data_IF_120743834948
#
_entry.id   IF_120743834948
#
_cell.length_a   1.000
_cell.length_b   1.000
_cell.length_c   1.000
_cell.angle_alpha   90.00
_cell.angle_beta   90.00
_cell.angle_gamma   90.00
#
_symmetry.space_group_name_H-M   'P 1'
#
loop_
_entity.id
_entity.type
_entity.pdbx_description
1 polymer ?
#
# COMPACT_ATOMS: atom_id res chain seq x y z
N UNK A 1 13.88 46.08 37.76
CA UNK A 1 14.76 44.77 38.06
C UNK A 1 14.32 44.02 39.37
N UNK A 2 13.66 42.88 38.99
CA UNK A 2 13.48 41.86 39.61
C UNK A 2 15.07 41.16 40.40
N UNK A 3 14.55 42.04 41.46
CA UNK A 3 15.91 41.41 42.93
C UNK A 3 15.53 40.14 43.59
N UNK A 4 15.57 39.23 42.59
CA UNK A 4 15.32 37.69 43.45
C UNK A 4 17.18 37.61 44.23
N UNK A 5 17.02 36.94 44.99
CA UNK A 5 18.78 36.84 45.56
C UNK A 5 19.31 35.37 45.56
N UNK A 6 18.02 34.58 44.29
CA UNK A 6 18.39 33.47 43.66
C UNK A 6 18.35 33.47 41.86
N UNK A 7 18.57 34.59 41.71
CA UNK A 7 18.04 35.02 40.25
C UNK A 7 19.34 34.60 39.37
N UNK A 8 20.26 34.45 38.91
CA UNK A 8 21.47 33.79 38.52
C UNK A 8 21.29 32.06 38.48
N UNK A 9 21.05 31.60 39.54
CA UNK A 9 20.69 30.52 39.75
C UNK A 9 19.91 29.78 38.77
N UNK A 10 18.92 30.54 38.73
CA UNK A 10 17.11 30.28 38.12
C UNK A 10 17.51 30.58 36.88
N UNK A 11 18.41 31.44 36.04
CA UNK A 11 18.78 31.97 34.67
C UNK A 11 19.48 30.78 34.27
N UNK A 12 20.57 30.28 35.20
CA UNK A 12 21.30 29.41 34.92
C UNK A 12 20.96 27.80 34.88
N UNK A 13 19.70 27.89 35.59
CA UNK A 13 18.98 26.04 35.65
C UNK A 13 17.81 26.13 34.57
N UNK A 14 17.62 27.34 33.93
CA UNK A 14 16.49 27.53 32.91
C UNK A 14 17.21 27.35 31.53
N UNK A 15 18.75 28.11 31.40
CA UNK A 15 19.79 27.88 30.18
C UNK A 15 20.68 26.58 30.03
N UNK A 16 19.87 25.68 31.31
CA UNK A 16 21.03 24.32 31.35
C UNK A 16 19.40 23.39 30.83
N UNK A 17 18.28 23.62 31.16
CA UNK A 17 17.25 22.87 31.16
C UNK A 17 17.29 22.80 29.22
N UNK A 18 17.36 24.47 28.76
CA UNK A 18 17.12 25.00 27.57
C UNK A 18 17.78 24.07 26.73
N UNK A 19 19.33 24.01 27.13
CA UNK A 19 20.04 23.05 26.50
C UNK A 19 20.04 21.83 26.37
N UNK A 20 19.40 21.16 27.40
CA UNK A 20 18.95 20.03 27.27
C UNK A 20 18.36 19.29 26.62
N UNK A 21 17.11 19.95 26.68
CA UNK A 21 16.20 19.88 25.60
C UNK A 21 16.68 20.28 23.82
N UNK A 22 17.52 21.46 23.73
CA UNK A 22 17.92 21.27 22.14
C UNK A 22 18.34 20.39 21.86
N UNK A 23 19.52 19.65 22.89
CA UNK A 23 20.10 18.30 22.31
C UNK A 23 19.76 17.44 22.44
N UNK A 24 18.47 16.82 23.63
CA UNK A 24 17.36 15.87 22.85
C UNK A 24 16.34 16.56 21.44
N UNK A 25 16.18 17.28 20.95
CA UNK A 25 15.90 17.46 19.76
C UNK A 25 16.74 17.08 18.56
N UNK A 26 18.17 17.65 18.99
CA UNK A 26 18.96 17.26 17.67
C UNK A 26 19.53 16.24 17.54
N UNK A 27 19.57 15.35 18.65
CA UNK A 27 20.18 14.23 18.77
C UNK A 27 19.47 12.97 19.63
N UNK A 28 18.15 13.32 19.84
CA UNK A 28 17.27 12.34 20.19
C UNK A 28 16.87 11.00 19.35
N UNK A 29 17.16 10.98 18.09
CA UNK A 29 17.17 10.07 17.73
C UNK A 29 18.29 9.10 17.75
N UNK A 30 19.78 9.82 17.44
CA UNK A 30 20.48 8.68 17.88
C UNK A 30 20.98 8.18 18.97
N UNK A 31 20.02 8.69 19.97
CA UNK A 31 19.91 8.14 21.25
C UNK A 31 18.37 6.72 21.81
N UNK A 32 17.88 6.94 20.28
CA UNK A 32 16.70 5.86 19.73
C UNK A 32 15.59 6.47 20.88
N UNK A 33 15.51 8.02 20.88
CA UNK A 33 14.23 8.34 21.37
C UNK A 33 13.70 8.91 20.09
N UNK A 34 12.42 8.40 19.71
CA UNK A 34 11.18 8.76 18.89
C UNK A 34 10.37 9.92 19.41
N UNK A 35 9.77 10.64 18.48
CA UNK A 35 8.94 11.89 18.76
C UNK A 35 7.87 11.29 19.46
N UNK A 36 7.70 11.62 20.13
CA UNK A 36 6.27 10.62 20.88
C UNK A 36 4.76 11.81 19.96
N UNK A 37 4.49 11.42 19.11
CA UNK A 37 3.75 11.40 17.46
C UNK A 37 2.30 10.89 18.42
N UNK A 38 1.48 11.11 19.48
CA UNK A 38 0.32 10.61 20.02
C UNK A 38 0.00 10.33 18.56
N UNK A 39 -0.47 9.08 18.48
CA UNK A 39 -1.35 8.05 17.05
C UNK A 39 -2.60 8.99 17.25
N UNK A 40 -3.09 9.86 15.72
CA UNK A 40 -4.33 10.70 15.39
C UNK A 40 -5.10 10.15 16.03
N UNK A 41 -6.44 10.63 16.33
CA UNK A 41 -7.67 10.19 17.18
C UNK A 41 -8.39 9.33 16.29
N UNK A 42 -8.40 9.58 14.78
CA UNK A 42 -8.63 8.50 13.92
C UNK A 42 -8.22 7.13 13.73
N UNK A 43 -7.02 7.04 14.55
CA UNK A 43 -6.31 5.73 14.09
C UNK A 43 -6.85 4.85 15.14
N UNK A 44 -7.43 5.41 16.40
CA UNK A 44 -7.70 4.52 17.40
C UNK A 44 -9.61 4.25 17.10
N UNK A 45 -10.16 5.28 16.27
CA UNK A 45 -11.72 5.31 15.86
C UNK A 45 -12.30 4.52 14.74
N UNK A 46 -12.11 4.83 13.57
CA UNK A 46 -12.66 4.02 12.02
C UNK A 46 -10.98 2.94 12.30
N UNK A 47 -10.21 2.98 12.45
CA UNK A 47 -9.06 1.98 12.45
C UNK A 47 -8.63 1.48 13.40
N UNK A 48 -9.61 1.24 14.43
CA UNK A 48 -9.37 -0.29 15.34
C UNK A 48 -10.26 -1.16 15.19
N UNK A 49 -8.90 -1.75 14.43
CA UNK A 49 -9.41 -3.72 13.81
C UNK A 49 -10.04 -4.28 14.48
N UNK A 50 -9.86 -4.37 15.83
CA UNK A 50 -10.51 -5.32 16.46
C UNK A 50 -12.30 -5.24 16.57
N UNK A 51 -12.71 -4.70 15.51
CA UNK A 51 -14.24 -4.63 15.55
C UNK A 51 -14.49 -4.20 13.86
N UNK A 52 -15.55 -4.81 13.44
CA UNK A 52 -16.21 -4.41 12.35
C UNK A 52 -16.89 -3.17 12.70
N UNK A 53 -16.79 -2.19 11.93
CA UNK A 53 -17.42 -0.48 12.54
C UNK A 53 -18.85 -0.41 11.53
N UNK A 54 -19.45 0.66 11.72
CA UNK A 54 -20.09 0.96 10.99
C UNK A 54 -20.18 2.37 9.91
N UNK A 55 -20.72 2.37 8.68
CA UNK A 55 -20.99 3.78 7.83
C UNK A 55 -21.94 3.53 7.05
N UNK A 56 -22.65 4.59 7.69
CA UNK A 56 -23.69 4.69 6.84
C UNK A 56 -23.95 6.29 5.71
N UNK A 57 -24.15 5.99 4.81
CA UNK A 57 -24.36 7.03 3.28
C UNK A 57 -25.76 7.17 2.96
N UNK A 58 -25.78 8.64 3.29
CA UNK A 58 -27.22 9.13 2.91
C UNK A 58 -26.86 10.03 1.70
N UNK A 59 -27.24 9.73 0.37
CA UNK A 59 -27.03 10.49 -0.78
C UNK A 59 -28.22 10.57 -1.44
N UNK A 60 -28.69 11.65 -2.18
CA UNK A 60 -30.01 12.09 -2.51
C UNK A 60 -29.63 11.90 -4.00
N UNK A 61 -28.76 12.04 -4.80
CA UNK A 61 -28.02 11.34 -5.86
C UNK A 61 -27.14 10.20 -6.64
N UNK A 62 -27.88 9.21 -5.44
CA UNK A 62 -27.21 8.36 -5.15
C UNK A 62 -26.27 7.36 -7.07
N UNK A 63 -27.77 7.36 -8.05
CA UNK A 63 -27.32 7.21 -9.29
C UNK A 63 -26.12 7.52 -9.66
N UNK A 64 -26.15 8.39 -9.32
CA UNK A 64 -24.26 9.66 -10.53
C UNK A 64 -23.27 9.49 -9.62
N UNK A 65 -23.12 8.52 -8.13
CA UNK A 65 -22.11 8.70 -8.08
C UNK A 65 -20.79 7.34 -8.48
N UNK A 66 -21.44 6.76 -10.13
CA UNK A 66 -20.26 6.17 -10.37
C UNK A 66 -19.60 6.68 -11.50
N UNK A 67 -20.34 8.46 -11.26
CA UNK A 67 -19.46 9.16 -12.36
C UNK A 67 -17.78 9.49 -11.51
N UNK A 68 -16.92 9.43 -11.66
CA UNK A 68 -15.47 10.49 -11.50
C UNK A 68 -15.86 11.71 -11.04
N UNK A 69 -17.12 12.06 -10.55
CA UNK A 69 -17.31 13.39 -10.26
C UNK A 69 -17.86 13.36 -8.77
N UNK A 70 -17.44 13.92 -7.82
CA UNK A 70 -18.05 13.26 -6.37
C UNK A 70 -19.07 14.34 -6.50
N UNK A 71 -20.55 13.78 -5.43
CA UNK A 71 -21.76 13.99 -4.91
C UNK A 71 -21.23 14.61 -3.96
N UNK A 72 -22.38 15.39 -2.98
CA UNK A 72 -22.51 15.84 -1.50
C UNK A 72 -23.28 14.11 -0.94
N UNK A 73 -22.87 14.21 0.36
CA UNK A 73 -23.86 12.91 0.67
C UNK A 73 -23.68 13.57 2.58
N UNK A 74 -24.24 12.91 3.14
CA UNK A 74 -24.17 12.84 4.45
C UNK A 74 -23.37 11.05 5.09
N UNK A 75 -23.03 11.25 5.67
CA UNK A 75 -21.93 10.06 6.52
C UNK A 75 -22.19 9.51 7.84
N UNK A 76 -22.55 8.58 8.79
CA UNK A 76 -22.46 8.28 9.66
C UNK A 76 -21.22 7.35 10.33
N UNK A 77 -20.29 7.68 11.01
CA UNK A 77 -19.41 6.27 10.95
C UNK A 77 -19.32 6.56 12.49
N UNK A 78 -20.21 5.21 12.97
CA UNK A 78 -20.16 4.49 13.86
C UNK A 78 -21.17 5.45 14.84
N UNK A 79 -22.13 5.80 14.33
CA UNK A 79 -23.47 6.64 14.12
C UNK A 79 -22.90 8.43 14.53
N UNK A 80 -21.29 8.89 14.65
CA UNK A 80 -21.17 10.41 14.38
C UNK A 80 -21.39 10.47 12.58
N UNK A 81 -22.22 11.42 12.74
CA UNK A 81 -22.98 12.20 11.65
C UNK A 81 -22.08 13.37 11.14
N UNK A 82 -21.83 13.54 9.88
CA UNK A 82 -20.92 13.95 8.94
C UNK A 82 -21.41 14.42 8.12
N UNK A 83 -21.80 15.89 7.55
CA UNK A 83 -22.52 16.18 6.23
C UNK A 83 -21.68 16.93 5.32
N UNK A 84 -22.04 17.11 3.73
CA UNK A 84 -20.92 17.75 2.96
C UNK A 84 -19.92 16.74 2.79
N UNK A 85 -20.08 15.63 3.17
CA UNK A 85 -18.77 14.83 2.18
C UNK A 85 -19.26 14.78 0.93
N UNK A 86 -18.04 14.48 0.36
CA UNK A 86 -17.70 14.32 -0.59
C UNK A 86 -17.58 12.93 -1.24
N UNK A 87 -18.43 12.76 -1.87
CA UNK A 87 -18.69 11.25 -2.57
C UNK A 87 -18.49 10.59 -3.61
N UNK A 88 -17.70 9.42 -3.95
CA UNK A 88 -17.48 9.22 -5.51
C UNK A 88 -17.35 7.63 -5.60
N UNK A 89 -17.32 7.44 -6.70
CA UNK A 89 -16.81 5.73 -7.37
C UNK A 89 -15.50 5.72 -7.55
N UNK A 90 -14.68 4.71 -6.83
CA UNK A 90 -13.14 4.56 -7.02
C UNK A 90 -13.27 3.57 -8.03
N UNK A 91 -11.66 3.49 -8.79
CA UNK A 91 -11.08 2.55 -9.28
C UNK A 91 -11.30 2.53 -10.52
N UNK A 92 -10.46 2.39 -11.85
CA UNK A 92 -10.25 2.43 -12.95
C UNK A 92 -10.48 1.48 -13.73
N UNK A 93 -10.29 0.15 -13.90
CA UNK A 93 -10.80 -1.01 -14.44
C UNK A 93 -11.80 -1.79 -13.76
N UNK A 94 -11.69 -1.59 -12.51
CA UNK A 94 -12.72 -2.49 -11.30
C UNK A 94 -13.89 -1.83 -11.39
N UNK A 95 -14.36 0.03 -11.50
CA UNK A 95 -15.11 0.06 -11.87
C UNK A 95 -15.36 -0.13 -13.07
N UNK A 96 -15.18 -0.04 -14.26
CA UNK A 96 -15.42 -0.46 -15.88
C UNK A 96 -16.35 -1.53 -15.78
N UNK A 97 -15.54 -2.32 -15.12
CA UNK A 97 -15.95 -4.02 -15.27
C UNK A 97 -17.09 -4.78 -14.24
N UNK A 98 -17.11 -3.66 -12.72
CA UNK A 98 -18.02 -3.97 -12.18
C UNK A 98 -19.82 -3.55 -13.10
N UNK A 99 -19.39 -2.09 -13.90
CA UNK A 99 -20.73 -1.47 -14.60
C UNK A 99 -21.01 -2.69 -15.71
N UNK A 100 -19.78 -3.33 -16.66
CA UNK A 100 -19.88 -4.23 -17.71
C UNK A 100 -20.50 -5.43 -17.27
N UNK A 101 -20.38 -6.01 -16.10
CA UNK A 101 -20.87 -7.06 -15.91
C UNK A 101 -22.23 -6.89 -15.08
N UNK A 102 -22.64 -5.40 -15.27
CA UNK A 102 -23.94 -5.35 -14.20
C UNK A 102 -24.31 -5.07 -12.64
N UNK A 103 -22.69 -5.48 -12.35
CA UNK A 103 -22.32 -5.65 -10.73
C UNK A 103 -23.18 -3.99 -10.12
N UNK A 104 -22.76 -4.04 -8.54
CA UNK A 104 -23.28 -2.89 -8.29
C UNK A 104 -22.33 -2.35 -6.54
N UNK A 105 -21.07 -3.32 -7.14
CA UNK A 105 -20.36 -2.93 -5.64
C UNK A 105 -19.24 -2.32 -6.53
N UNK A 106 -19.20 -1.09 -6.21
CA UNK A 106 -18.66 -0.21 -6.20
C UNK A 106 -17.45 -0.19 -5.27
N UNK A 107 -15.44 0.08 -5.52
CA UNK A 107 -15.26 0.97 -4.69
C UNK A 107 -15.39 2.31 -4.56
N UNK A 108 -15.72 2.70 -2.85
CA UNK A 108 -16.30 4.54 -3.29
C UNK A 108 -14.79 4.91 -2.30
N UNK A 109 -14.90 6.20 -2.16
CA UNK A 109 -14.02 7.18 -2.02
C UNK A 109 -15.09 8.80 -1.59
N UNK A 110 -14.46 8.41 0.00
CA UNK A 110 -14.88 9.73 0.78
C UNK A 110 -13.92 11.13 0.97
N UNK A 111 -14.58 11.89 1.09
CA UNK A 111 -13.76 12.86 1.03
C UNK A 111 -14.28 14.61 1.94
N UNK A 112 -13.90 14.71 3.34
CA UNK A 112 -14.95 15.54 4.23
C UNK A 112 -14.15 16.81 3.97
N UNK A 113 -13.63 17.44 3.29
CA UNK A 113 -12.79 18.91 3.02
C UNK A 113 -13.08 19.32 1.82
N UNK A 114 -13.93 17.91 1.08
CA UNK A 114 -14.40 18.56 -0.48
C UNK A 114 -14.66 19.23 -0.82
N UNK A 115 -16.06 19.54 0.33
CA UNK A 115 -17.24 20.95 0.23
C UNK A 115 -17.56 21.45 1.55
N UNK A 116 -16.30 21.85 2.25
CA UNK A 116 -16.07 22.24 3.63
C UNK A 116 -14.33 22.24 3.95
N UNK A 117 -14.51 23.66 3.75
CA UNK A 117 -13.05 23.77 3.97
C UNK A 117 -12.33 22.96 5.32
N UNK A 118 -11.37 22.31 5.46
CA UNK A 118 -11.19 21.93 6.10
C UNK A 118 -11.84 20.90 7.27
N UNK A 119 -13.03 20.22 6.44
CA UNK A 119 -13.97 19.26 6.98
C UNK A 119 -13.05 17.84 7.41
N UNK A 120 -12.99 16.81 8.43
CA UNK A 120 -12.55 15.97 8.25
C UNK A 120 -13.34 15.14 9.46
N UNK A 121 -12.57 14.15 9.49
CA UNK A 121 -12.86 12.97 10.75
C UNK A 121 -12.03 12.57 12.02
N UNK A 122 -12.49 13.61 12.80
CA UNK A 122 -11.19 13.63 13.68
C UNK A 122 -9.50 13.52 13.32
N UNK A 123 -9.27 14.01 12.20
CA UNK A 123 -8.30 14.47 11.71
C UNK A 123 -8.11 13.72 10.51
N UNK A 124 -8.68 13.26 9.99
CA UNK A 124 -8.39 12.20 9.06
C UNK A 124 -9.35 13.10 7.72
N UNK A 125 -8.81 13.14 6.74
CA UNK A 125 -8.94 13.92 5.53
C UNK A 125 -10.25 13.57 4.23
N UNK A 126 -9.67 11.58 4.54
CA UNK A 126 -10.55 11.18 2.94
C UNK A 126 -10.03 9.62 3.76
N UNK A 127 -10.89 8.92 3.47
CA UNK A 127 -10.38 7.18 2.98
C UNK A 127 -11.14 6.70 2.15
N UNK A 128 -11.29 5.61 1.74
CA UNK A 128 -11.68 4.71 0.83
C UNK A 128 -12.28 3.64 1.32
N UNK A 129 -13.67 2.87 1.06
CA UNK A 129 -14.59 1.97 1.13
C UNK A 129 -13.94 0.87 -0.24
N UNK A 130 -12.92 -0.02 0.43
CA UNK A 130 -12.39 -0.78 -1.01
C UNK A 130 -13.57 -2.04 -1.18
N UNK A 131 -14.02 -2.27 -1.83
CA UNK A 131 -15.01 -3.57 -1.97
C UNK A 131 -14.46 -4.83 -2.18
N UNK A 132 -13.54 -4.85 -2.29
CA UNK A 132 -12.38 -6.12 -2.33
C UNK A 132 -13.05 -6.84 -3.65
N UNK A 133 -12.72 -5.89 -4.61
CA UNK A 133 -13.20 -7.06 -6.27
C UNK A 133 -11.60 -8.02 -6.42
N UNK A 134 -12.71 -8.71 -7.01
CA UNK A 134 -11.25 -10.33 -7.36
C UNK A 134 -10.61 -10.45 -5.62
N UNK A 135 -10.98 -10.33 -4.86
CA UNK A 135 -10.85 -11.17 -3.30
C UNK A 135 -11.66 -11.78 -3.02
N UNK A 136 -11.97 -13.14 -2.88
CA UNK A 136 -12.69 -13.74 -2.39
C UNK A 136 -12.60 -13.95 -0.77
N UNK A 137 -11.20 -13.19 -0.58
CA UNK A 137 -10.77 -13.82 1.05
C UNK A 137 -11.08 -12.34 1.49
N UNK A 138 -11.43 -11.35 0.84
CA UNK A 138 -11.61 -10.17 1.95
C UNK A 138 -10.08 -9.43 2.42
N UNK A 139 -9.11 -10.14 2.29
CA UNK A 139 -8.03 -10.69 3.14
C UNK A 139 -6.28 -9.72 2.51
N UNK A 140 -6.65 -9.66 1.26
CA UNK A 140 -4.98 -9.75 0.65
C UNK A 140 -5.20 -8.26 0.83
N UNK A 141 -5.72 -6.92 0.92
CA UNK A 141 -5.16 -5.87 0.96
C UNK A 141 -4.70 -5.48 2.42
N UNK A 142 -5.76 -5.95 3.33
CA UNK A 142 -5.65 -6.08 4.91
C UNK A 142 -4.34 -7.12 5.18
N UNK A 143 -3.88 -7.54 4.86
CA UNK A 143 -2.47 -8.98 4.88
C UNK A 143 -1.36 -7.95 4.40
N UNK A 144 -1.48 -7.32 3.64
CA UNK A 144 -0.51 -7.24 3.08
C UNK A 144 0.39 -5.53 3.59
N UNK A 145 -0.94 -4.60 3.71
CA UNK A 145 -0.61 -3.43 4.57
C UNK A 145 -0.35 -3.96 6.30
N UNK A 146 -0.49 -5.51 6.34
CA UNK A 146 0.25 -5.53 7.85
C UNK A 146 1.39 -5.96 7.79
N UNK A 147 1.66 -7.04 6.51
CA UNK A 147 3.12 -7.28 6.64
C UNK A 147 4.06 -5.49 6.13
N UNK A 148 3.63 -5.10 5.22
CA UNK A 148 4.36 -3.72 5.05
C UNK A 148 4.35 -2.69 6.34
N UNK A 149 3.35 -2.96 7.49
CA UNK A 149 3.76 -2.29 8.56
C UNK A 149 4.82 -3.13 9.47
N UNK A 150 4.29 -4.29 9.44
CA UNK A 150 5.69 -4.98 10.50
C UNK A 150 6.80 -5.04 10.00
N UNK A 151 7.24 -5.00 8.35
CA UNK A 151 8.42 -4.48 7.71
C UNK A 151 8.99 -2.67 8.19
N UNK A 152 8.41 -2.08 8.64
CA UNK A 152 8.55 -0.64 9.08
C UNK A 152 8.20 -0.08 7.73
N UNK A 153 7.43 -0.59 7.01
CA UNK A 153 6.84 0.51 5.80
C UNK A 153 5.71 1.26 6.12
N UNK A 154 5.66 2.75 6.09
CA UNK A 154 4.47 3.44 5.68
C UNK A 154 3.60 2.48 4.99
N UNK A 155 2.41 2.18 5.76
CA UNK A 155 1.65 1.70 5.09
C UNK A 155 -0.13 2.31 5.65
N UNK A 156 -0.83 2.61 5.04
CA UNK A 156 -2.30 2.81 5.13
C UNK A 156 -3.15 1.86 6.41
N UNK A 157 -3.96 2.90 6.90
CA UNK A 157 -4.76 2.41 8.56
C UNK A 157 -5.68 1.71 7.95
N UNK A 158 -6.25 0.63 7.84
CA UNK A 158 -7.43 -0.55 7.76
C UNK A 158 -8.34 -0.79 8.37
N UNK A 159 -9.65 -1.13 8.59
CA UNK A 159 -10.38 -1.90 9.52
C UNK A 159 -11.59 -2.16 8.83
N UNK A 160 -12.20 -3.20 8.82
CA UNK A 160 -13.68 -3.87 8.60
C UNK A 160 -15.25 -2.63 8.80
N UNK A 161 -15.75 -2.60 7.76
CA UNK A 161 -17.04 -1.83 7.75
C UNK A 161 -18.22 -2.13 6.93
N UNK A 162 -19.59 -2.33 7.97
CA UNK A 162 -20.38 -2.83 7.53
C UNK A 162 -21.20 -1.51 6.37
N UNK A 163 -21.54 -1.38 5.42
CA UNK A 163 -21.86 -0.17 5.03
C UNK A 163 -23.33 -0.53 4.70
N UNK A 164 -24.15 1.02 4.80
CA UNK A 164 -25.77 0.84 4.42
C UNK A 164 -25.39 2.37 3.39
N UNK A 165 -26.62 2.39 2.76
CA UNK A 165 -26.77 2.83 1.84
C UNK A 165 -28.13 3.38 1.62
N UNK A 166 -28.63 4.90 1.85
CA UNK A 166 -29.90 5.20 2.09
C UNK A 166 -30.95 4.33 3.28
N UNK A 167 -30.10 3.83 3.73
CA UNK A 167 -30.85 2.95 4.95
C UNK A 167 -31.12 1.34 4.45
N UNK A 168 -30.37 1.11 3.12
CA UNK A 168 -30.69 -0.36 2.48
C UNK A 168 -29.02 -0.85 3.27
N UNK A 169 -28.62 -2.08 3.52
CA UNK A 169 -27.65 -2.93 3.59
C UNK A 169 -27.06 -2.89 2.17
N UNK A 170 -25.74 -2.64 2.40
CA UNK A 170 -25.07 -2.21 1.04
C UNK A 170 -23.64 -3.26 1.11
N UNK A 171 -23.23 -4.01 1.93
CA UNK A 171 -22.33 -5.08 2.37
C UNK A 171 -20.93 -4.33 3.32
N UNK A 172 -19.85 -5.76 3.19
CA UNK A 172 -18.95 -5.56 3.96
C UNK A 172 -18.14 -5.03 2.96
N UNK A 173 -16.86 -4.01 3.52
CA UNK A 173 -16.18 -3.21 2.89
C UNK A 173 -14.73 -3.13 3.55
N UNK A 174 -13.81 -3.04 3.28
CA UNK A 174 -12.60 -2.34 3.80
C UNK A 174 -12.77 -1.17 4.03
N UNK A 175 -12.30 -0.30 4.95
CA UNK A 175 -12.14 1.50 5.06
C UNK A 175 -10.53 0.90 5.06
N UNK A 176 -9.85 2.02 3.98
CA UNK A 176 -8.20 1.75 3.67
C UNK A 176 -7.93 3.73 4.00
N UNK A 177 -7.47 4.12 4.55
CA UNK A 177 -6.42 5.51 4.89
C UNK A 177 -6.41 6.03 3.19
N UNK A 178 -6.62 7.02 2.82
CA UNK A 178 -6.67 7.60 1.80
C UNK A 178 -4.60 8.17 2.30
N UNK A 179 -3.57 7.71 1.19
CA UNK A 179 -2.39 8.63 1.15
C UNK A 179 -2.52 10.00 0.75
N UNK A 180 -2.92 10.71 1.70
CA UNK A 180 -2.78 12.37 1.77
C UNK A 180 -2.54 13.12 2.93
N UNK A 181 -3.22 13.95 3.22
CA UNK A 181 -2.38 15.09 3.98
C UNK A 181 -2.54 14.31 5.52
N UNK A 182 -3.11 13.62 6.41
CA UNK A 182 -3.72 12.66 7.24
C UNK A 182 -2.72 11.71 7.76
N UNK A 183 -2.13 11.04 6.51
CA UNK A 183 -1.75 9.75 5.82
C UNK A 183 -0.05 10.50 6.35
N UNK A 184 0.67 11.50 6.05
CA UNK A 184 1.71 12.33 5.43
C UNK A 184 2.38 12.94 7.03
N UNK A 185 1.15 13.22 7.93
CA UNK A 185 1.13 13.61 9.02
C UNK A 185 1.28 12.50 9.55
N UNK A 186 0.86 12.06 10.12
CA UNK A 186 0.69 10.33 10.65
C UNK A 186 2.25 9.50 10.74
N UNK A 187 2.47 9.65 9.60
CA UNK A 187 3.80 8.70 9.06
C UNK A 187 5.34 9.69 9.15
N UNK A 188 4.95 10.97 8.73
CA UNK A 188 6.40 11.91 8.31
C UNK A 188 6.25 12.95 8.87
N UNK A 189 4.99 13.25 10.05
CA UNK A 189 5.38 14.85 10.44
C UNK A 189 4.75 15.68 10.07
N UNK A 190 4.31 17.22 10.81
CA UNK A 190 3.71 18.38 10.43
C UNK A 190 4.28 18.70 8.59
N UNK A 191 5.94 18.50 8.43
CA UNK A 191 6.77 19.42 7.85
C UNK A 191 7.26 17.88 6.88
N UNK A 192 6.06 17.61 6.69
CA UNK A 192 6.00 16.10 5.87
C UNK A 192 6.81 16.78 4.33
N UNK A 193 7.34 16.11 3.29
CA UNK A 193 7.93 16.30 2.01
C UNK A 193 6.31 16.19 1.02
N UNK A 194 6.66 15.89 -0.32
CA UNK A 194 5.99 15.84 -1.45
C UNK A 194 5.34 14.16 -1.50
N UNK A 195 4.32 13.90 -1.43
CA UNK A 195 3.54 12.92 -2.12
C UNK A 195 3.08 13.13 -3.41
N UNK A 196 3.37 11.89 -4.53
CA UNK A 196 2.59 11.78 -5.46
C UNK A 196 2.29 10.69 -5.93
N UNK A 197 1.77 10.34 -6.51
CA UNK A 197 0.68 8.61 -7.15
C UNK A 197 0.43 8.80 -8.45
N UNK A 198 1.95 8.07 -9.13
CA UNK A 198 2.40 7.96 -10.16
C UNK A 198 1.43 6.87 -11.13
N UNK A 199 0.75 7.24 -12.13
CA UNK A 199 -0.23 6.69 -13.08
C UNK A 199 -0.33 6.98 -14.53
N UNK A 200 -0.21 6.07 -15.09
CA UNK A 200 -0.28 6.11 -16.51
C UNK A 200 -1.49 7.07 -16.83
N UNK A 201 -1.40 7.95 -18.02
CA UNK A 201 -2.59 8.10 -18.79
C UNK A 201 -2.85 7.19 -20.15
N UNK A 202 -2.55 6.06 -20.50
CA UNK A 202 -2.38 5.31 -21.87
C UNK A 202 -1.50 3.78 -21.40
N UNK A 203 -2.26 2.97 -21.68
CA UNK A 203 -1.01 1.55 -21.93
C UNK A 203 -0.07 1.95 -22.89
N UNK A 204 -0.91 2.32 -23.91
CA UNK A 204 -0.18 2.70 -25.23
C UNK A 204 0.71 3.61 -25.55
N UNK A 205 0.94 4.24 -24.13
CA UNK A 205 2.53 5.50 -24.07
C UNK A 205 3.77 4.84 -23.67
N UNK A 206 4.83 5.76 -24.10
CA UNK A 206 5.53 5.44 -22.96
C UNK A 206 5.85 5.90 -21.70
N UNK A 207 5.55 5.48 -20.66
CA UNK A 207 5.09 5.82 -19.44
C UNK A 207 6.27 5.63 -18.73
N UNK A 208 7.53 6.22 -18.91
CA UNK A 208 9.04 5.94 -18.47
C UNK A 208 9.17 6.63 -17.03
N UNK A 209 8.33 8.03 -17.10
CA UNK A 209 8.24 8.75 -15.71
C UNK A 209 7.41 7.45 -14.53
N UNK A 210 6.45 7.03 -15.02
CA UNK A 210 5.27 6.09 -13.84
C UNK A 210 6.50 4.75 -13.39
N UNK A 211 7.18 4.21 -14.54
CA UNK A 211 8.43 3.60 -14.20
C UNK A 211 9.58 4.13 -13.68
N UNK A 212 9.65 5.44 -12.93
CA UNK A 212 11.11 6.53 -12.21
C UNK A 212 12.00 6.23 -13.27
N UNK A 213 12.57 6.54 -14.25
CA UNK A 213 12.96 6.45 -15.51
C UNK A 213 13.48 7.88 -15.70
N UNK A 214 14.77 8.13 -15.27
CA UNK A 214 15.04 9.54 -16.07
C UNK A 214 15.32 9.87 -17.12
N UNK A 215 14.73 11.02 -17.81
CA UNK A 215 14.37 11.29 -19.46
C UNK A 215 14.40 12.42 -19.49
N UNK A 216 15.11 13.22 -18.93
CA UNK A 216 16.03 14.71 -19.20
C UNK A 216 15.59 15.42 -17.88
N UNK A 217 15.99 16.72 -17.73
CA UNK A 217 15.77 17.75 -17.02
C UNK A 217 14.32 18.63 -16.85
N UNK A 218 13.96 18.44 -17.51
CA UNK A 218 12.24 19.30 -17.99
C UNK A 218 11.61 18.91 -17.14
N UNK A 219 10.46 19.18 -16.97
CA UNK A 219 9.52 18.62 -15.75
C UNK A 219 8.46 18.45 -16.55
N UNK A 220 8.12 18.90 -18.00
CA UNK A 220 7.33 18.69 -18.78
C UNK A 220 7.25 17.15 -19.38
N UNK A 221 8.81 16.75 -18.61
CA UNK A 221 8.89 15.07 -18.89
C UNK A 221 8.56 14.18 -18.21
N UNK A 222 7.62 14.51 -17.26
CA UNK A 222 7.10 13.85 -15.81
C UNK A 222 6.00 13.77 -15.99
N UNK A 223 4.69 14.44 -16.61
CA UNK A 223 3.34 14.97 -16.17
C UNK A 223 2.95 13.35 -15.58
N UNK A 224 3.02 11.96 -15.43
CA UNK A 224 2.18 11.14 -14.84
C UNK A 224 2.89 11.24 -13.51
N UNK A 225 3.45 12.16 -13.17
CA UNK A 225 4.18 11.82 -11.46
C UNK A 225 3.21 13.54 -11.17
N UNK A 226 4.03 14.81 -11.70
CA UNK A 226 3.57 16.18 -11.18
C UNK A 226 2.42 16.16 -11.23
N UNK A 227 1.41 16.18 -12.71
CA UNK A 227 -0.12 16.05 -12.22
C UNK A 227 -1.19 14.95 -11.33
N UNK A 228 -0.10 13.85 -10.62
CA UNK A 228 -0.94 13.29 -9.63
C UNK A 228 -0.22 13.36 -8.47
N UNK A 229 -0.12 14.53 -8.46
CA UNK A 229 0.47 15.46 -7.07
C UNK A 229 -0.07 15.31 -6.12
N UNK A 230 0.19 14.98 -4.82
CA UNK A 230 -1.05 15.08 -3.56
C UNK A 230 -1.14 16.51 -2.89
N UNK A 231 -0.01 17.38 -3.05
CA UNK A 231 0.18 18.22 -2.42
C UNK A 231 0.59 19.38 -3.62
N UNK A 232 0.75 21.11 -3.61
CA UNK A 232 1.03 21.64 -4.10
C UNK A 232 2.47 21.64 -4.73
N UNK A 233 3.21 21.44 -5.75
CA UNK A 233 4.41 20.99 -6.07
C UNK A 233 5.01 22.33 -6.76
N UNK A 234 5.98 23.40 -6.27
CA UNK A 234 7.06 24.26 -6.87
C UNK A 234 7.73 23.75 -7.93
N UNK A 235 8.72 24.36 -8.31
CA UNK A 235 9.58 24.36 -9.41
C UNK A 235 10.76 23.98 -8.41
N UNK A 236 10.98 23.75 -6.75
CA UNK A 236 12.11 23.21 -6.18
C UNK A 236 11.47 21.65 -5.90
N UNK A 237 10.76 21.93 -5.76
CA UNK A 237 10.22 20.21 -5.46
C UNK A 237 10.63 19.36 -6.73
N UNK A 238 9.93 20.07 -7.80
CA UNK A 238 10.39 19.64 -8.91
C UNK A 238 11.85 19.00 -9.41
N UNK A 239 12.53 20.04 -8.86
CA UNK A 239 13.89 19.44 -9.59
C UNK A 239 14.48 19.37 -8.40
N UNK A 240 14.19 18.75 -7.01
CA UNK A 240 14.71 17.11 -6.36
C UNK A 240 14.59 16.46 -7.06
N UNK A 241 13.31 16.08 -6.94
CA UNK A 241 12.72 14.36 -7.48
C UNK A 241 13.05 14.62 -8.95
N UNK A 242 13.51 15.58 -9.91
CA UNK A 242 14.42 14.72 -11.33
C UNK A 242 15.48 14.67 -10.75
N UNK A 243 16.17 15.51 -9.68
CA UNK A 243 17.75 15.20 -9.83
C UNK A 243 17.79 13.82 -8.85
N UNK A 244 16.76 13.31 -7.67
CA UNK A 244 16.96 12.13 -7.67
C UNK A 244 16.59 10.75 -8.31
N UNK A 245 15.54 11.05 -9.62
CA UNK A 245 15.58 10.17 -10.57
C UNK A 245 16.92 9.88 -11.75
N UNK A 246 17.51 11.05 -10.99
CA UNK A 246 18.94 11.26 -12.17
C UNK A 246 20.01 10.28 -11.30
N UNK A 247 19.88 10.63 -10.32
CA UNK A 247 21.19 9.69 -9.73
C UNK A 247 20.45 8.41 -9.35
N UNK A 248 18.99 8.11 -9.40
CA UNK A 248 18.77 6.79 -9.43
C UNK A 248 18.84 5.95 -10.94
N UNK A 249 18.95 7.08 -12.23
CA UNK A 249 19.48 6.24 -13.15
C UNK A 249 21.03 6.08 -13.87
N UNK A 250 21.47 6.89 -12.89
CA UNK A 250 23.26 6.33 -12.77
C UNK A 250 23.58 5.21 -12.01
N UNK A 251 23.19 5.34 -10.75
CA UNK A 251 23.45 4.02 -10.06
C UNK A 251 24.24 4.30 -8.76
N UNK A 252 24.70 5.51 -9.07
CA UNK A 252 25.84 6.08 -7.98
C UNK A 252 25.45 6.65 -6.64
N UNK A 253 25.74 6.33 -5.55
CA UNK A 253 25.26 7.39 -4.54
C UNK A 253 24.01 7.12 -4.25
N UNK A 254 23.53 6.30 -4.44
CA UNK A 254 21.69 6.14 -4.11
C UNK A 254 21.10 6.23 -3.20
N UNK A 255 21.94 6.15 -1.75
CA UNK A 255 21.28 6.71 -0.57
C UNK A 255 21.26 8.48 -0.68
N UNK A 256 21.92 9.26 -1.53
CA UNK A 256 21.68 10.43 -1.39
C UNK A 256 20.33 10.77 -2.21
N UNK A 257 19.46 9.87 -3.02
CA UNK A 257 18.22 10.09 -3.35
C UNK A 257 17.31 8.90 -3.43
N UNK A 258 17.85 7.80 -2.33
CA UNK A 258 16.47 6.92 -2.12
C UNK A 258 16.66 6.36 -0.91
N UNK A 259 15.58 6.04 0.01
CA UNK A 259 16.18 5.65 1.14
C UNK A 259 15.81 4.37 1.24
N UNK A 260 17.10 3.92 1.15
CA UNK A 260 17.50 2.13 0.44
C UNK A 260 16.91 1.29 1.50
N UNK A 261 17.02 1.56 3.04
CA UNK A 261 16.27 0.46 3.87
C UNK A 261 14.69 -0.13 3.64
N UNK A 262 14.30 1.18 3.64
CA UNK A 262 12.99 1.20 3.46
C UNK A 262 12.52 0.62 2.10
N UNK A 263 12.89 1.18 1.18
CA UNK A 263 12.98 0.66 -0.37
C UNK A 263 12.82 -0.88 -0.49
N UNK A 264 13.90 -1.21 -0.19
CA UNK A 264 14.52 -2.79 0.25
C UNK A 264 13.15 -3.60 0.98
N UNK A 265 12.89 -2.95 2.25
CA UNK A 265 11.82 -3.37 2.74
C UNK A 265 10.46 -3.84 2.04
N UNK A 266 9.87 -2.60 1.54
CA UNK A 266 9.24 -2.67 0.65
C UNK A 266 9.08 -3.71 -0.71
N UNK A 267 10.61 -3.98 -1.18
CA UNK A 267 10.20 -5.12 -2.01
C UNK A 267 10.29 -6.43 -1.64
N UNK A 268 11.06 -6.50 -0.79
CA UNK A 268 10.93 -7.98 0.32
C UNK A 268 8.65 -7.97 0.35
N UNK A 269 8.13 -7.36 0.58
CA UNK A 269 6.40 -8.03 1.03
C UNK A 269 6.18 -7.81 -0.51
N UNK A 270 6.57 -6.73 -1.56
CA UNK A 270 6.72 -6.65 -3.18
C UNK A 270 6.28 -8.39 -3.48
N UNK A 271 7.41 -8.55 -3.51
CA UNK A 271 8.06 -10.09 -4.46
C UNK A 271 7.17 -11.00 -3.52
N UNK A 272 7.32 -10.97 -2.21
CA UNK A 272 6.71 -11.82 -1.55
C UNK A 272 5.05 -12.45 -1.82
N UNK A 273 4.58 -11.71 -1.74
CA UNK A 273 3.16 -11.61 -2.39
C UNK A 273 2.88 -11.62 -4.09
N UNK A 274 4.00 -11.80 -4.29
CA UNK A 274 3.46 -11.92 -6.33
C UNK A 274 2.71 -10.84 -7.05
N UNK A 275 2.72 -9.34 -6.44
CA UNK A 275 1.82 -8.28 -7.37
C UNK A 275 2.01 -7.72 -8.49
N UNK A 276 2.13 -7.86 -9.34
CA UNK A 276 2.07 -7.47 -10.70
C UNK A 276 1.44 -6.32 -11.14
N UNK A 277 0.32 -6.05 -10.60
CA UNK A 277 -0.14 -4.85 -10.67
C UNK A 277 0.53 -4.22 -9.52
N UNK A 278 1.64 -3.84 -10.12
CA UNK A 278 2.55 -2.54 -9.25
C UNK A 278 3.40 -2.20 -9.67
N UNK A 279 4.21 -1.32 -9.26
CA UNK A 279 5.71 -1.30 -9.41
C UNK A 279 6.48 -2.26 -10.67
N UNK A 280 6.50 -3.50 -9.73
CA UNK A 280 7.48 -3.96 -10.62
C UNK A 280 6.87 -4.94 -11.78
N UNK A 281 5.33 -4.80 -12.11
CA UNK A 281 4.12 -5.04 -13.52
C UNK A 281 4.96 -4.27 -14.19
N UNK A 282 4.43 -4.87 -15.90
CA UNK A 282 4.02 -4.18 -17.29
C UNK A 282 3.77 -3.00 -17.06
N UNK A 283 2.45 -2.54 -16.38
CA UNK A 283 2.11 -1.19 -15.68
C UNK A 283 2.99 -0.17 -15.23
N UNK A 284 3.33 -0.56 -14.69
CA UNK A 284 4.17 0.33 -13.51
C UNK A 284 3.97 1.00 -12.44
N UNK A 285 2.25 0.84 -11.86
CA UNK A 285 1.72 1.67 -11.43
C UNK A 285 1.00 0.92 -9.82
N UNK A 286 0.03 1.30 -9.35
CA UNK A 286 -0.13 0.94 -8.15
C UNK A 286 0.74 1.42 -6.76
N UNK A 287 1.43 2.38 -6.83
CA UNK A 287 2.44 3.12 -5.25
C UNK A 287 2.10 4.37 -5.34
N UNK A 288 3.00 4.67 -4.27
CA UNK A 288 2.40 6.07 -3.67
C UNK A 288 4.60 6.48 -3.79
N UNK A 289 4.97 7.26 -4.78
CA UNK A 289 6.52 7.76 -4.28
C UNK A 289 6.15 9.11 -3.35
N UNK A 290 7.03 8.82 -2.30
CA UNK A 290 7.06 10.19 -1.25
C UNK A 290 8.59 10.75 -1.80
N UNK A 291 8.63 11.96 -1.38
CA UNK A 291 9.73 12.68 -1.60
C UNK A 291 10.26 13.75 -0.61
N UNK A 292 11.01 13.40 0.27
CA UNK A 292 11.66 14.61 1.09
C UNK A 292 12.96 14.77 1.07
N UNK A 293 13.41 16.17 1.18
CA UNK A 293 15.00 16.65 0.54
C UNK A 293 15.83 16.25 -0.68
N UNK A 294 14.78 15.30 -1.44
CA UNK A 294 15.50 15.14 -2.58
C UNK A 294 15.85 13.29 -1.87
N UNK A 295 15.40 12.87 -1.02
CA UNK A 295 15.06 11.55 -0.97
C UNK A 295 14.24 10.91 -1.26
N UNK A 296 14.15 9.60 -2.02
CA UNK A 296 12.72 9.06 -2.37
C UNK A 296 12.03 7.61 -1.70
N UNK A 297 10.89 7.47 -1.04
CA UNK A 297 10.34 5.52 -0.76
C UNK A 297 9.11 5.95 -1.67
N UNK A 298 9.38 4.77 -1.64
CA UNK A 298 8.11 3.49 -2.67
C UNK A 298 7.04 3.19 -1.52
N UNK A 299 5.61 3.79 -1.54
CA UNK A 299 4.61 3.10 -0.52
C UNK A 299 3.63 2.59 -1.15
N UNK A 300 2.72 1.37 -0.57
CA UNK A 300 2.82 0.59 -0.97
C UNK A 300 0.78 0.46 -1.35
N UNK A 301 0.29 0.48 -2.41
CA UNK A 301 -1.15 0.75 -2.92
C UNK A 301 -1.88 -0.31 -3.62
N UNK A 302 -3.14 -0.56 -3.09
CA UNK A 302 -3.73 -1.46 -4.21
C UNK A 302 -3.27 -2.89 -4.16
N UNK A 303 -4.01 -3.75 -3.26
CA UNK A 303 -3.09 -5.43 -3.14
C UNK A 303 -4.28 -6.71 -3.76
N UNK A 304 -5.34 -6.00 -3.86
CA UNK A 304 -6.73 -6.96 -4.27
C UNK A 304 -5.97 -8.24 -4.96
N UNK A 305 -5.37 -7.84 -6.07
CA UNK A 305 -4.89 -8.50 -7.05
C UNK A 305 -3.56 -9.27 -6.76
N UNK A 306 -3.21 -8.76 -5.51
CA UNK A 306 -1.91 -9.60 -5.10
C UNK A 306 -1.88 -11.19 -4.94
N UNK A 307 -1.07 -12.03 -4.62
CA UNK A 307 -0.90 -13.61 -4.25
C UNK A 307 -0.97 -14.10 -5.82
N UNK A 308 0.00 -13.66 -6.73
CA UNK A 308 -0.51 -14.59 -8.13
C UNK A 308 -2.19 -14.30 -8.77
N UNK A 309 -2.75 -13.62 -8.13
CA UNK A 309 -4.00 -13.18 -8.89
C UNK A 309 -4.32 -12.06 -10.33
N UNK A 310 -3.20 -11.48 -10.19
CA UNK A 310 -3.32 -10.82 -11.26
C UNK A 310 -3.31 -11.38 -12.94
N UNK A 311 -4.25 -11.34 -13.81
CA UNK A 311 -3.93 -11.67 -15.24
C UNK A 311 -4.20 -10.45 -15.89
N UNK A 312 -4.64 -9.26 -15.57
CA UNK A 312 -5.43 -8.04 -16.58
C UNK A 312 -4.14 -7.96 -17.14
N UNK A 313 -5.35 -7.42 -18.66
CA UNK A 313 -3.96 -7.11 -19.87
C UNK A 313 -2.82 -7.59 -20.01
N UNK A 314 -3.00 -8.97 -19.72
CA UNK A 314 -1.73 -10.06 -19.87
C UNK A 314 -2.11 -10.75 -20.99
N UNK A 315 -1.25 -10.96 -21.93
CA UNK A 315 -1.65 -11.73 -23.42
C UNK A 315 -1.72 -12.73 -22.56
N UNK A 316 -0.51 -13.00 -22.21
CA UNK A 316 -0.31 -14.59 -21.44
C UNK A 316 -0.15 -14.82 -20.08
N UNK A 317 -1.14 -14.89 -19.39
CA UNK A 317 -0.59 -14.58 -17.65
C UNK A 317 -1.00 -16.18 -17.09
N UNK A 318 0.06 -15.76 -16.36
CA UNK A 318 1.05 -17.19 -15.53
C UNK A 318 -0.38 -17.66 -14.47
N UNK A 319 -1.24 -19.29 -15.20
CA UNK A 319 -2.35 -19.65 -13.97
C UNK A 319 -1.58 -20.58 -13.34
N UNK A 320 -0.03 -21.46 -13.51
CA UNK A 320 0.19 -22.81 -12.90
C UNK A 320 1.06 -22.05 -11.90
N UNK A 321 0.14 -22.61 -10.26
CA UNK A 321 0.44 -22.18 -9.53
C UNK A 321 1.91 -22.96 -8.70
N UNK A 322 2.02 -23.96 -10.01
CA UNK A 322 3.85 -24.33 -9.25
C UNK A 322 4.37 -23.52 -9.66
N UNK A 323 4.48 -22.38 -10.84
CA UNK A 323 5.70 -21.64 -11.37
C UNK A 323 5.20 -20.26 -11.07
N UNK A 324 3.92 -20.19 -9.86
CA UNK A 324 3.52 -18.64 -9.55
C UNK A 324 4.16 -18.44 -7.71
N UNK A 325 4.26 -19.87 -7.32
CA UNK A 325 4.38 -19.72 -5.72
C UNK A 325 6.21 -20.28 -5.34
N UNK A 326 6.66 -20.35 -6.57
CA UNK A 326 8.40 -20.71 -6.99
C UNK A 326 8.93 -19.43 -7.51
N UNK A 327 7.97 -18.13 -7.65
CA UNK A 327 8.40 -17.03 -8.59
C UNK A 327 10.02 -16.80 -7.99
N UNK A 328 10.62 -16.28 -8.77
CA UNK A 328 11.86 -16.04 -8.65
C UNK A 328 12.31 -14.61 -7.10
N UNK A 329 13.04 -15.05 -6.51
CA UNK A 329 13.06 -13.65 -5.62
C UNK A 329 13.92 -12.68 -6.16
N UNK A 330 15.16 -13.23 -7.00
CA UNK A 330 15.77 -12.10 -7.23
C UNK A 330 16.13 -11.59 -8.67
N UNK A 331 14.84 -12.02 -9.45
CA UNK A 331 14.31 -11.55 -10.45
C UNK A 331 13.12 -11.51 -10.83
N UNK A 332 12.44 -10.16 -10.12
CA UNK A 332 10.88 -10.81 -9.60
C UNK A 332 9.79 -9.84 -10.94
N UNK A 333 10.38 -9.31 -11.64
CA UNK A 333 9.54 -8.98 -13.07
C UNK A 333 10.17 -9.62 -14.50
N UNK A 334 9.35 -10.01 -15.32
CA UNK A 334 9.42 -10.59 -16.50
C UNK A 334 10.19 -9.79 -17.44
N UNK A 335 10.67 -10.66 -18.40
CA UNK A 335 11.75 -9.88 -19.23
C UNK A 335 12.84 -8.77 -19.37
N UNK A 336 12.49 -8.24 -20.10
CA UNK A 336 13.33 -6.44 -20.08
C UNK A 336 12.39 -5.70 -19.01
N UNK A 337 11.16 -5.74 -18.38
CA UNK A 337 10.63 -4.86 -17.31
C UNK A 337 11.91 -4.84 -16.28
N UNK A 338 12.21 -5.70 -16.08
CA UNK A 338 13.27 -5.60 -14.68
C UNK A 338 14.48 -4.83 -15.38
N UNK A 339 14.56 -3.94 -16.11
CA UNK A 339 15.52 -3.39 -16.71
C UNK A 339 15.00 -2.21 -17.02
N UNK A 340 13.94 -1.83 -17.15
CA UNK A 340 13.04 -0.76 -16.75
C UNK A 340 12.50 -0.27 -15.39
N UNK A 341 12.92 -0.93 -14.06
CA UNK A 341 12.42 -0.72 -13.18
C UNK A 341 13.76 -0.41 -12.08
N UNK A 342 14.27 0.76 -12.95
CA UNK A 342 16.18 1.43 -12.07
C UNK A 342 15.61 1.34 -10.44
N UNK A 343 14.37 1.78 -9.85
CA UNK A 343 14.47 1.80 -8.22
C UNK A 343 14.78 0.63 -7.66
N UNK A 344 14.49 -0.75 -8.52
CA UNK A 344 14.70 -2.00 -8.06
C UNK A 344 16.00 -2.25 -8.34
N UNK A 345 16.13 -2.20 -9.88
CA UNK A 345 17.30 -2.89 -10.81
C UNK A 345 18.77 -2.64 -10.44
N UNK A 346 18.93 -1.03 -10.37
CA UNK A 346 19.94 -0.58 -9.72
C UNK A 346 20.15 -0.84 -8.18
N UNK A 347 19.47 -1.02 -7.22
CA UNK A 347 19.55 -1.05 -5.95
C UNK A 347 19.87 -2.66 -5.92
N UNK A 348 19.56 -3.57 -6.93
CA UNK A 348 19.84 -5.14 -6.74
C UNK A 348 21.24 -5.47 -7.60
N UNK A 349 21.50 -4.22 -8.38
CA UNK A 349 23.23 -4.49 -8.93
C UNK A 349 24.21 -4.64 -7.75
N UNK A 350 23.98 -3.47 -6.55
CA UNK A 350 24.99 -3.01 -5.18
C UNK A 350 25.43 -4.33 -4.50
N UNK A 351 26.33 -5.26 -4.28
CA UNK A 351 26.24 -6.48 -3.80
C UNK A 351 25.84 -6.24 -2.39
N UNK A 352 26.04 -4.76 -1.57
CA UNK A 352 25.64 -4.66 0.33
C UNK A 352 24.26 -4.54 0.06
N UNK A 353 23.38 -3.82 -0.45
CA UNK A 353 22.08 -3.73 -0.49
C UNK A 353 20.90 -4.82 -1.07
N UNK A 354 22.07 -5.53 -2.38
CA UNK A 354 21.24 -7.19 -2.73
C UNK A 354 21.75 -7.96 -0.84
N UNK A 355 22.66 -7.82 -0.25
CA UNK A 355 22.64 -8.86 0.90
C UNK A 355 21.94 -8.41 1.79
N UNK A 356 21.54 -7.23 1.93
CA UNK A 356 20.78 -6.54 3.25
C UNK A 356 19.18 -7.23 2.68
N UNK A 357 18.81 -6.85 1.23
CA UNK A 357 17.48 -7.31 0.62
C UNK A 357 17.56 -8.80 1.26
N UNK A 358 18.20 -9.73 1.09
CA UNK A 358 18.09 -11.67 1.27
C UNK A 358 18.04 -11.42 2.78
N UNK A 359 18.83 -10.40 3.62
CA UNK A 359 18.65 -10.20 5.21
C UNK A 359 17.36 -10.00 5.37
N UNK A 360 16.57 -9.07 5.30
CA UNK A 360 15.49 -8.11 5.42
C UNK A 360 14.44 -10.00 4.87
N UNK A 361 14.48 -9.98 3.77
CA UNK A 361 13.86 -11.72 3.14
C UNK A 361 13.71 -12.44 4.34
N UNK A 362 15.15 -12.65 4.63
CA UNK A 362 15.04 -13.73 5.81
C UNK A 362 14.53 -13.46 7.64
N UNK A 363 14.72 -12.40 7.90
CA UNK A 363 13.89 -11.93 8.64
C UNK A 363 12.68 -11.76 8.76
N UNK A 364 11.72 -11.44 7.25
CA UNK A 364 10.53 -11.55 6.91
C UNK A 364 9.95 -12.73 6.98
N UNK A 365 10.46 -13.79 6.31
CA UNK A 365 10.03 -15.09 6.74
C UNK A 365 10.30 -15.99 7.88
N UNK A 366 11.10 -15.56 8.91
CA UNK A 366 11.22 -16.26 10.00
C UNK A 366 11.00 -15.57 10.97
N UNK A 367 10.30 -14.08 10.75
CA UNK A 367 9.63 -13.82 12.50
C UNK A 367 8.15 -13.06 11.89
N UNK A 368 7.58 -13.09 10.60
CA UNK A 368 6.33 -13.06 10.37
C UNK A 368 5.95 -13.98 9.82
N UNK A 369 6.55 -15.16 8.93
CA UNK A 369 5.22 -15.99 7.93
C UNK A 369 5.98 -17.50 9.05
N UNK A 370 7.07 -17.69 9.44
CA UNK A 370 7.23 -19.22 9.82
C UNK A 370 7.25 -19.07 10.99
N UNK A 371 7.17 -17.77 11.85
CA UNK A 371 6.82 -17.91 13.49
C UNK A 371 5.16 -18.23 13.81
N UNK A 372 4.34 -17.84 12.06
CA UNK A 372 2.71 -18.37 12.71
C UNK A 372 2.20 -17.01 12.68
N UNK A 373 2.60 -16.01 12.61
CA UNK A 373 2.11 -14.26 12.94
C UNK A 373 1.02 -14.02 11.66
N UNK A 374 1.62 -14.58 10.25
CA UNK A 374 0.22 -14.42 8.99
C UNK A 374 -0.62 -14.91 9.19
N UNK A 375 -0.89 -16.29 9.73
CA UNK A 375 -2.10 -17.24 10.05
C UNK A 375 -2.78 -16.55 11.62
N UNK A 376 -1.83 -15.91 12.25
CA UNK A 376 -2.32 -15.29 13.61
C UNK A 376 -3.57 -14.55 12.89
N UNK A 377 -2.51 -13.49 11.93
CA UNK A 377 -3.43 -12.04 11.82
C UNK A 377 -4.70 -12.63 10.31
N UNK A 378 -4.50 -13.38 9.79
CA UNK A 378 -5.62 -14.21 9.16
C UNK A 378 -6.70 -14.32 9.62
N UNK A 379 -6.77 -15.26 10.67
CA UNK A 379 -7.62 -15.38 11.83
C UNK A 379 -8.04 -14.97 12.61
N UNK A 380 -7.49 -14.07 12.80
CA UNK A 380 -7.99 -12.56 13.79
C UNK A 380 -8.93 -11.92 12.85
N UNK A 381 -8.16 -11.68 11.61
CA UNK A 381 -9.33 -11.00 11.09
C UNK A 381 -10.94 -12.13 10.49
N UNK A 382 -10.37 -13.24 9.70
CA UNK A 382 -11.24 -14.27 9.75
C UNK A 382 -12.69 -14.14 10.72
N UNK A 383 -12.13 -14.24 12.30
CA UNK A 383 -12.86 -13.97 13.14
C UNK A 383 -13.88 -12.89 13.33
N UNK A 384 -13.82 -11.97 12.59
CA UNK A 384 -14.68 -10.55 12.49
C UNK A 384 -16.05 -10.74 11.44
N UNK A 385 -15.32 -10.75 10.64
CA UNK A 385 -15.71 -10.93 8.88
C UNK A 385 -17.07 -11.74 8.76
N UNK A 386 -17.30 -13.09 9.08
CA UNK A 386 -18.23 -14.06 8.48
C UNK A 386 -19.61 -13.58 8.92
N UNK A 387 -20.28 -13.13 9.69
CA UNK A 387 -21.42 -12.71 9.84
C UNK A 387 -21.87 -11.50 8.51
N UNK A 388 -20.97 -11.00 8.36
CA UNK A 388 -21.16 -9.73 7.76
C UNK A 388 -20.54 -9.95 5.94
N UNK A 389 -19.98 -11.29 5.72
CA UNK A 389 -19.92 -12.06 4.66
C UNK A 389 -21.03 -12.96 4.06
N UNK A 390 -21.93 -13.55 5.16
CA UNK A 390 -22.55 -14.16 4.53
C UNK A 390 -23.87 -13.73 4.52
N UNK A 391 -24.06 -11.99 5.10
CA UNK A 391 -25.24 -11.33 4.98
C UNK A 391 -25.19 -9.98 3.82
N UNK A 392 -24.19 -10.11 3.17
CA UNK A 392 -23.59 -9.16 1.84
C UNK A 392 -24.25 -9.54 1.06
N UNK A 393 -25.61 -8.29 0.71
CA UNK A 393 -26.14 -8.17 -0.46
C UNK A 393 -25.32 -7.87 -1.76
N UNK A 394 -24.29 -7.40 -1.96
CA UNK A 394 -23.59 -6.89 -3.06
C UNK A 394 -21.85 -8.27 -3.18
N UNK A 395 -22.10 -9.26 -2.08
CA UNK A 395 -20.86 -9.76 -2.30
C UNK A 395 -20.75 -10.42 -4.36
N UNK A 396 -19.05 -10.53 -3.99
CA UNK A 396 -18.58 -10.73 -5.25
C UNK A 396 -18.77 -12.17 -5.41
N UNK A 397 -18.31 -12.84 -4.55
CA UNK A 397 -18.78 -14.43 -4.38
C UNK A 397 -19.54 -15.17 -3.26
N UNK A 398 -19.78 -16.01 -2.74
CA UNK A 398 -20.88 -16.96 -2.25
C UNK A 398 -19.37 -16.64 -0.76
N UNK A 399 -20.71 -17.07 0.28
CA UNK A 399 -19.57 -17.40 1.92
C UNK A 399 -19.10 -18.82 1.86
N UNK A 400 -19.24 -19.73 0.86
CA UNK A 400 -18.54 -20.48 0.70
C UNK A 400 -17.06 -20.77 -0.21
N UNK A 401 -17.14 -19.75 -0.63
CA UNK A 401 -16.35 -19.42 -1.57
C UNK A 401 -15.45 -18.76 -0.71
N UNK A 402 -15.93 -17.26 0.00
CA UNK A 402 -15.04 -16.90 1.10
C UNK A 402 -14.58 -18.21 1.91
N UNK A 403 -14.89 -18.91 2.52
CA UNK A 403 -14.02 -19.84 3.42
C UNK A 403 -13.04 -20.83 2.71
N UNK A 404 -13.10 -20.88 1.27
CA UNK A 404 -12.40 -21.58 0.31
C UNK A 404 -11.16 -20.65 0.41
N UNK A 405 -11.19 -19.59 0.18
CA UNK A 405 -10.48 -18.63 -0.18
C UNK A 405 -9.47 -18.30 0.96
N UNK A 406 -9.69 -18.29 2.05
CA UNK A 406 -9.02 -17.64 3.23
C UNK A 406 -8.31 -19.09 3.71
N UNK A 407 -8.77 -20.32 3.32
CA UNK A 407 -8.26 -21.44 3.64
C UNK A 407 -6.64 -21.57 2.22
N UNK A 408 -6.94 -20.60 0.97
CA UNK A 408 -5.85 -21.09 -0.11
C UNK A 408 -5.26 -19.87 0.21
N UNK A 409 -5.70 -18.89 1.02
CA UNK A 409 -4.45 -17.72 1.01
C UNK A 409 -3.48 -18.20 2.21
N UNK A 410 -4.00 -18.53 3.02
CA UNK A 410 -3.05 -19.66 4.33
C UNK A 410 -1.99 -20.45 3.45
N UNK A 411 -2.73 -21.62 2.28
CA UNK A 411 -1.74 -22.01 1.92
C UNK A 411 -1.05 -21.78 0.59
N UNK A 412 -1.30 -20.57 0.52
CA UNK A 412 -0.41 -19.81 -0.77
C UNK A 412 0.69 -18.78 0.22
N UNK A 413 0.69 -18.63 1.29
CA UNK A 413 1.60 -17.77 2.02
C UNK A 413 2.37 -19.22 2.81
N UNK A 414 2.07 -19.77 2.88
CA UNK A 414 2.62 -20.91 3.79
C UNK A 414 3.67 -21.59 2.66
N UNK A 415 2.97 -22.16 1.17
CA UNK A 415 3.87 -22.50 0.26
C UNK A 415 5.02 -21.34 -0.48
N UNK A 416 4.43 -20.52 -0.47
CA UNK A 416 5.28 -19.34 -0.92
C UNK A 416 6.27 -18.68 -0.03
N UNK A 417 6.24 -19.11 1.32
CA UNK A 417 7.37 -18.98 2.67
C UNK A 417 8.74 -20.49 2.28
N UNK A 418 7.79 -21.26 2.31
CA UNK A 418 8.93 -22.87 2.18
C UNK A 418 9.64 -22.24 0.45
N UNK A 419 8.83 -21.89 -0.83
CA UNK A 419 9.72 -21.74 -1.99
C UNK A 419 10.95 -20.57 -1.76
N UNK A 420 10.69 -19.39 -0.92
CA UNK A 420 11.46 -18.37 -0.96
C UNK A 420 12.57 -18.67 0.33
N UNK A 421 12.28 -19.28 1.06
CA UNK A 421 13.27 -20.09 2.11
C UNK A 421 13.97 -20.74 1.29
N UNK A 422 14.11 -21.48 0.66
CA UNK A 422 14.55 -22.60 -0.03
C UNK A 422 15.42 -21.64 -1.13
N UNK A 423 15.04 -20.55 -1.84
CA UNK A 423 15.73 -19.79 -2.89
C UNK A 423 16.83 -19.02 -1.93
N UNK A 424 16.68 -18.60 -0.82
CA UNK A 424 17.65 -17.55 0.36
C UNK A 424 18.67 -18.89 0.66
N UNK A 425 18.49 -20.39 0.56
CA UNK A 425 19.21 -21.46 0.89
C UNK A 425 19.68 -21.88 -0.20
N UNK A 426 19.47 -21.72 -1.40
CA UNK A 426 20.29 -22.04 -2.83
C UNK A 426 19.54 -23.12 -2.83
N UNK A 427 18.86 -23.67 -2.32
CA UNK A 427 18.27 -25.52 -2.44
C UNK A 427 17.08 -25.15 -3.69
N UNK A 428 16.56 -24.03 -3.58
CA UNK A 428 15.82 -23.42 -5.07
C UNK A 428 16.41 -22.77 -6.08
N UNK A 429 15.85 -22.69 -7.20
CA UNK A 429 16.33 -21.80 -8.18
C UNK A 429 15.81 -20.37 -7.60
N UNK A 430 16.71 -18.91 -7.41
CA UNK A 430 16.12 -17.82 -7.19
C UNK A 430 16.50 -16.62 -8.10
N UNK A 431 16.71 -16.89 -9.48
CA UNK A 431 16.23 -16.76 -10.73
C UNK A 431 15.68 -17.11 -12.04
N UNK A 432 14.97 -16.49 -12.91
CA UNK A 432 14.70 -16.77 -13.90
C UNK A 432 15.24 -17.67 -14.86
N UNK A 433 16.75 -17.27 -14.66
CA UNK A 433 17.56 -17.92 -15.33
C UNK A 433 17.86 -19.53 -14.97
N UNK A 434 18.25 -19.52 -13.87
CA UNK A 434 17.94 -20.71 -12.69
C UNK A 434 17.05 -21.52 -12.70
N UNK A 435 15.58 -21.01 -13.10
CA UNK A 435 13.96 -21.59 -13.12
C UNK A 435 14.47 -22.29 -14.44
N UNK A 436 14.75 -21.67 -15.15
CA UNK A 436 14.61 -22.42 -16.33
C UNK A 436 15.50 -23.64 -16.84
N UNK A 437 16.69 -23.43 -16.12
CA UNK A 437 17.97 -24.78 -16.08
C UNK A 437 17.24 -25.73 -15.37
N UNK A 438 16.47 -25.48 -13.87
CA UNK A 438 16.21 -26.71 -13.06
C UNK A 438 14.45 -26.26 -12.70
N UNK A 439 13.60 -26.38 -13.85
CA UNK A 439 12.35 -26.26 -14.10
C UNK A 439 11.37 -27.18 -12.50
N UNK A 440 11.92 -28.32 -12.87
CA UNK A 440 11.36 -29.09 -11.49
C UNK A 440 11.30 -28.80 -9.75
N UNK A 441 11.93 -27.60 -9.68
CA UNK A 441 13.26 -27.28 -8.38
C UNK A 441 12.13 -26.20 -7.73
N UNK A 442 11.14 -27.30 -6.69
CA UNK A 442 10.99 -26.29 -5.88
C UNK A 442 9.43 -26.37 -5.21
N UNK A 443 8.92 -25.90 -4.55
CA UNK A 443 7.45 -26.61 -3.39
C UNK A 443 6.57 -27.03 -4.83
N UNK A 444 5.90 -28.34 -4.59
CA UNK A 444 4.98 -28.54 -5.02
C UNK A 444 3.80 -27.75 -4.72
N UNK A 445 2.95 -27.22 -5.33
CA UNK A 445 1.86 -26.33 -5.47
C UNK A 445 0.59 -27.09 -6.51
N UNK A 446 0.67 -28.40 -7.09
CA UNK A 446 -0.44 -28.40 -7.81
C UNK A 446 -1.97 -28.30 -7.56
N UNK A 447 -1.98 -28.77 -6.00
CA UNK A 447 -2.94 -29.32 -5.79
C UNK A 447 -3.83 -28.02 -4.89
N UNK A 448 -3.10 -26.59 -5.43
CA UNK A 448 -3.69 -25.44 -5.15
C UNK A 448 -4.26 -24.66 -6.46
N UNK A 449 -5.68 -24.05 -6.14
CA UNK A 449 -6.63 -23.92 -6.92
C UNK A 449 -6.04 -22.02 -6.71
N UNK A 450 -5.73 -21.06 -7.81
CA UNK A 450 -5.41 -19.61 -7.37
C UNK A 450 -6.55 -19.11 -7.32
N UNK A 451 -7.61 -19.31 -8.43
CA UNK A 451 -9.03 -19.12 -8.73
C UNK A 451 -9.71 -18.65 -7.37
N UNK A 452 -9.70 -19.42 -6.79
CA UNK A 452 -10.07 -19.65 -5.39
C UNK A 452 -9.99 -18.18 -4.86
N UNK A 453 -9.05 -17.78 -4.78
CA UNK A 453 -9.16 -15.85 -3.86
C UNK A 453 -9.29 -15.16 -5.13
N UNK A 454 -9.95 -15.37 -6.12
CA UNK A 454 -11.30 -14.56 -6.78
C UNK A 454 -10.46 -14.60 -8.34
N UNK A 455 -11.40 -14.69 -8.96
CA UNK A 455 -10.84 -14.41 -11.04
C UNK A 455 -11.76 -13.68 -11.45
N UNK A 456 -11.66 -13.30 -12.66
CA UNK A 456 -12.41 -12.58 -13.32
C UNK A 456 -13.67 -13.72 -13.80
N UNK A 457 -12.94 -14.85 -14.71
CA UNK A 457 -13.91 -15.50 -14.64
C UNK A 457 -15.01 -16.32 -14.00
N UNK A 458 -14.89 -16.35 -13.23
CA UNK A 458 -15.52 -16.34 -11.67
C UNK A 458 -17.25 -15.30 -11.90
N UNK A 459 -17.05 -13.76 -12.65
CA UNK A 459 -18.51 -13.35 -12.96
C UNK A 459 -18.68 -13.49 -13.96
N UNK A 460 -18.46 -14.65 -15.15
CA UNK A 460 -19.08 -15.25 -16.34
C UNK A 460 -19.76 -15.80 -15.76
#
# INVERSE_FOLDING_TARGET
MIRHRQIDRLCALAMALALALTGLLFFGEDLGLQPASAAPEYSHRLFDDSRVHTVDIQAENWAQFIAEEYIPCTVSVDGEEFRQVGLRAKGNNSRRLTEEYGLSRYSLKLEFDHYVDGGNYHGLDKFSLDASFQDNSYLKTYLVYDMMEYMGVPAPLRSFVWVTVNGSPWGLFLAVEEPEEAFARRNFGADHGQLYKPDYTSLNAENADVALRYVGDGPERYPNIFDNAKFDVGGADQARLIQALKILAFGENLETAVNVDEVLRYFVVQVFVMNWDSYLGHTGHNYFLYEEDGVLSILPWDYNLAFGTYALGMTDPIRDPGVLLNWPINTPARGETMLERPLYHNLMKNDEYFARYHAYFDQFLAEYLECGRCEAVVREAQALIPPYVEADPTAFCSYEDHLLAVDTLLEVCRLRSESARGQLEGTFPSTLAQQAERPAAGVDASHVDLRALGDFEDLE
#
